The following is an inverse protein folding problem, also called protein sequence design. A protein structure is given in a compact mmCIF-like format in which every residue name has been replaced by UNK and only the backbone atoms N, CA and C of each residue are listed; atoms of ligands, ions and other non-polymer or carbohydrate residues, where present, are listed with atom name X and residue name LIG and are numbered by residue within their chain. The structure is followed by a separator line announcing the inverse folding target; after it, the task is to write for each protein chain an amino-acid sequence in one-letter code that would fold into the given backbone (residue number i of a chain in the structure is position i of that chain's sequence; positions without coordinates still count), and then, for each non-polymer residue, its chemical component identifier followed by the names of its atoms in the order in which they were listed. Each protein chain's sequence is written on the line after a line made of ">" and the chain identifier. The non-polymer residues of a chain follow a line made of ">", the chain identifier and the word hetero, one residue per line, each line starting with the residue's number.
data_IF_946698594905
#
_entry.id   IF_946698594905
#
_cell.length_a   1.000
_cell.length_b   1.000
_cell.length_c   1.000
_cell.angle_alpha   90.00
_cell.angle_beta   90.00
_cell.angle_gamma   90.00
#
_symmetry.space_group_name_H-M   'P 1'
#
loop_
_entity.id
_entity.type
_entity.pdbx_description
1 polymer ?
#
# COMPACT_ATOMS: atom_id res chain seq x y z
N UNK A 1 -13.68 4.86 -38.62
CA UNK A 1 -13.40 6.14 -38.23
C UNK A 1 -13.36 6.03 -36.62
N UNK A 2 -12.19 5.97 -36.18
CA UNK A 2 -12.38 5.95 -34.59
C UNK A 2 -11.93 7.60 -33.69
N UNK A 3 -13.24 7.90 -33.27
CA UNK A 3 -12.83 9.51 -32.33
C UNK A 3 -11.75 9.24 -31.49
N UNK A 4 -10.86 9.55 -31.34
CA UNK A 4 -9.88 9.28 -30.10
C UNK A 4 -10.07 10.64 -29.32
N UNK A 5 -10.80 9.83 -27.95
CA UNK A 5 -11.09 10.79 -27.06
C UNK A 5 -9.96 11.82 -26.45
N UNK A 6 -10.57 13.19 -26.52
CA UNK A 6 -9.35 14.08 -26.02
C UNK A 6 -8.97 13.75 -24.36
N UNK A 7 -7.99 12.90 -24.60
CA UNK A 7 -7.40 12.71 -22.90
C UNK A 7 -6.90 14.43 -22.92
N UNK A 8 -8.00 14.62 -21.48
CA UNK A 8 -7.93 16.15 -20.40
C UNK A 8 -7.10 15.80 -19.65
N UNK A 9 -5.88 15.26 -20.14
CA UNK A 9 -4.20 15.38 -19.09
C UNK A 9 -4.11 17.32 -18.88
N UNK A 10 -3.34 17.76 -17.85
CA UNK A 10 -3.47 18.80 -17.61
C UNK A 10 -1.59 19.09 -17.50
N UNK A 11 -0.61 19.17 -17.91
CA UNK A 11 0.55 18.96 -17.92
C UNK A 11 1.23 20.10 -17.26
N UNK A 12 0.77 21.15 -17.62
CA UNK A 12 0.75 22.73 -17.32
C UNK A 12 0.17 22.99 -15.64
N UNK A 13 -0.71 22.58 -15.10
CA UNK A 13 -1.16 22.53 -13.92
C UNK A 13 -0.16 22.21 -12.68
N UNK A 14 -0.19 22.90 -11.61
CA UNK A 14 0.21 22.54 -10.24
C UNK A 14 -0.84 21.08 -9.96
N UNK A 15 -0.25 20.05 -9.07
CA UNK A 15 -0.47 19.12 -8.55
C UNK A 15 -1.98 19.72 -7.82
N UNK A 16 -1.89 20.66 -7.17
CA UNK A 16 -3.29 20.87 -6.08
C UNK A 16 -4.37 21.49 -7.27
N UNK A 17 -4.01 22.43 -8.29
CA UNK A 17 -4.69 22.83 -9.32
C UNK A 17 -5.45 21.66 -10.01
N UNK A 18 -4.65 20.45 -10.49
CA UNK A 18 -5.47 19.86 -10.97
C UNK A 18 -6.41 18.70 -10.14
N UNK A 19 -5.51 18.65 -9.07
CA UNK A 19 -6.58 17.76 -7.97
C UNK A 19 -7.84 18.50 -7.71
N UNK A 20 -8.01 20.00 -7.99
CA UNK A 20 -9.35 20.58 -7.12
C UNK A 20 -10.29 20.74 -8.56
N UNK A 21 -9.23 20.17 -9.74
CA UNK A 21 -10.63 20.22 -10.75
C UNK A 21 -11.05 18.68 -11.02
N UNK A 22 -10.29 17.49 -10.83
CA UNK A 22 -10.70 16.57 -10.97
C UNK A 22 -11.79 16.03 -10.16
N UNK A 23 -11.50 16.90 -8.42
CA UNK A 23 -13.00 16.79 -7.24
C UNK A 23 -14.08 17.52 -8.07
N UNK A 24 -14.23 18.51 -9.22
CA UNK A 24 -15.16 19.69 -9.61
C UNK A 24 -15.99 18.78 -10.68
N UNK A 25 -15.09 18.19 -11.42
CA UNK A 25 -15.90 16.98 -12.50
C UNK A 25 -17.16 16.12 -12.28
N UNK A 26 -18.19 15.95 -12.92
CA UNK A 26 -18.84 14.92 -12.89
C UNK A 26 -18.53 13.77 -13.64
N UNK A 27 -19.08 12.28 -12.65
CA UNK A 27 -18.61 11.27 -13.35
C UNK A 27 -19.02 10.78 -14.85
N UNK A 28 -19.93 11.68 -15.50
CA UNK A 28 -20.40 11.49 -16.86
C UNK A 28 -19.50 12.62 -17.74
N UNK A 29 -18.15 13.35 -16.78
CA UNK A 29 -17.21 13.46 -18.12
C UNK A 29 -15.83 12.62 -18.44
N UNK A 30 -15.95 11.82 -17.45
CA UNK A 30 -15.09 10.44 -17.39
C UNK A 30 -15.13 9.55 -18.99
N UNK A 31 -14.06 9.84 -19.26
CA UNK A 31 -13.80 8.53 -20.61
C UNK A 31 -13.38 6.54 -20.12
N UNK A 32 -14.82 6.24 -20.06
CA UNK A 32 -14.53 4.79 -20.16
C UNK A 32 -14.12 3.83 -21.28
N UNK A 33 -14.15 4.53 -22.45
CA UNK A 33 -14.25 3.77 -24.04
C UNK A 33 -13.04 3.02 -23.91
N UNK A 34 -12.28 3.18 -23.08
CA UNK A 34 -11.15 2.02 -23.47
C UNK A 34 -10.97 0.91 -21.99
N UNK A 35 -11.72 1.08 -21.30
CA UNK A 35 -11.84 0.28 -20.55
C UNK A 35 -13.26 -0.95 -19.92
N UNK A 36 -13.21 -1.93 -20.12
CA UNK A 36 -14.73 -3.00 -20.21
C UNK A 36 -15.17 -2.80 -18.72
N UNK A 37 -16.47 -2.67 -18.77
CA UNK A 37 -17.06 -3.05 -17.78
C UNK A 37 -17.31 -3.96 -16.50
N UNK A 38 -16.94 -3.75 -15.61
CA UNK A 38 -16.90 -4.72 -14.14
C UNK A 38 -17.72 -5.34 -14.20
N UNK A 39 -18.40 -6.23 -15.05
CA UNK A 39 -19.57 -7.21 -14.98
C UNK A 39 -19.41 -8.46 -13.80
N UNK A 40 -20.61 -9.14 -13.68
CA UNK A 40 -20.84 -10.34 -12.63
C UNK A 40 -19.59 -11.47 -13.62
N UNK A 41 -19.32 -11.66 -14.63
CA UNK A 41 -18.91 -12.43 -15.42
C UNK A 41 -17.29 -12.01 -15.18
N UNK A 42 -16.98 -10.82 -15.13
CA UNK A 42 -15.80 -10.48 -14.49
C UNK A 42 -15.41 -10.82 -13.05
N UNK A 43 -16.11 -10.73 -12.26
CA UNK A 43 -15.93 -11.00 -11.17
C UNK A 43 -16.06 -12.46 -10.54
N UNK A 44 -16.76 -13.57 -11.24
CA UNK A 44 -16.41 -14.51 -11.34
C UNK A 44 -15.16 -15.49 -11.66
N UNK A 45 -14.20 -14.97 -12.54
CA UNK A 45 -13.08 -15.31 -12.37
C UNK A 45 -11.89 -14.60 -12.32
N UNK A 46 -12.27 -13.49 -11.23
CA UNK A 46 -11.34 -12.79 -10.07
C UNK A 46 -10.95 -13.55 -8.89
N UNK A 47 -9.48 -13.42 -9.04
CA UNK A 47 -8.99 -14.33 -7.93
C UNK A 47 -8.59 -13.23 -6.74
N UNK A 48 -9.62 -13.93 -5.47
CA UNK A 48 -9.52 -12.73 -4.31
C UNK A 48 -7.80 -12.81 -3.83
N UNK A 49 -7.27 -11.89 -3.85
CA UNK A 49 -5.46 -11.83 -3.38
C UNK A 49 -6.12 -11.70 -1.85
N UNK A 50 -6.10 -12.96 -0.92
CA UNK A 50 -6.09 -12.76 0.45
C UNK A 50 -4.97 -12.48 0.71
N UNK A 51 -4.55 -11.34 1.37
CA UNK A 51 -3.34 -10.88 2.01
C UNK A 51 -3.57 -11.58 3.25
N UNK A 52 -2.83 -13.01 2.94
CA UNK A 52 -2.54 -13.89 4.52
C UNK A 52 -1.57 -12.50 4.99
N UNK A 53 -2.01 -12.14 6.35
CA UNK A 53 -0.92 -11.49 7.48
C UNK A 53 0.31 -12.67 7.57
N UNK A 54 1.10 -11.63 7.20
CA UNK A 54 3.01 -12.22 7.14
C UNK A 54 3.09 -12.28 8.69
N UNK A 55 2.41 -11.45 9.48
CA UNK A 55 2.62 -11.48 10.88
C UNK A 55 1.76 -11.62 11.69
N UNK A 56 2.19 -12.46 13.06
CA UNK A 56 0.79 -12.70 14.11
C UNK A 56 1.01 -11.71 15.33
N UNK A 57 -0.12 -10.89 15.91
CA UNK A 57 -0.01 -9.95 16.76
C UNK A 57 -0.06 -11.36 18.34
N UNK A 58 1.03 -10.90 18.58
CA UNK A 58 1.50 -11.69 19.94
C UNK A 58 1.28 -10.86 20.77
N UNK A 59 1.05 -10.90 22.15
CA UNK A 59 1.16 -10.30 23.46
C UNK A 59 2.34 -10.67 24.24
N UNK A 60 3.61 -9.98 23.44
CA UNK A 60 5.03 -9.73 24.66
C UNK A 60 5.28 -8.82 25.49
N UNK A 61 5.71 -9.08 26.44
CA UNK A 61 6.45 -8.30 27.57
C UNK A 61 7.59 -7.79 27.28
N UNK A 62 7.68 -6.82 27.16
CA UNK A 62 9.42 -6.33 26.58
C UNK A 62 9.19 -4.85 28.08
N UNK A 63 10.91 -4.67 28.01
CA UNK A 63 11.35 -3.35 29.29
C UNK A 63 11.15 -2.18 28.37
N UNK A 64 10.63 -1.17 29.50
CA UNK A 64 10.24 -0.15 29.29
C UNK A 64 11.28 0.58 28.34
N UNK A 65 13.01 0.15 29.06
CA UNK A 65 13.75 1.10 28.36
C UNK A 65 13.95 0.43 26.94
N UNK A 66 13.58 -1.15 26.51
CA UNK A 66 13.69 -1.43 25.36
C UNK A 66 12.70 -0.73 24.30
N UNK A 67 11.59 -0.49 25.13
CA UNK A 67 10.55 -0.36 24.23
C UNK A 67 10.64 1.57 23.64
N UNK A 68 11.59 2.07 25.09
CA UNK A 68 11.50 3.66 24.40
C UNK A 68 12.79 4.01 23.57
N UNK A 69 13.52 2.98 23.53
CA UNK A 69 14.97 2.88 22.84
C UNK A 69 14.14 2.87 21.16
N UNK A 70 13.48 1.46 20.73
CA UNK A 70 12.76 1.72 19.81
C UNK A 70 11.85 2.69 19.09
N UNK A 71 11.23 3.27 20.11
CA UNK A 71 10.35 4.29 19.38
C UNK A 71 11.12 5.81 18.88
N UNK A 72 12.16 6.03 19.61
CA UNK A 72 13.11 6.66 19.48
C UNK A 72 13.69 6.48 18.15
N UNK A 73 13.88 5.51 18.27
CA UNK A 73 14.95 5.21 16.94
C UNK A 73 14.02 5.10 15.39
N UNK A 74 12.52 5.06 15.92
CA UNK A 74 11.98 4.77 14.70
C UNK A 74 11.83 6.02 13.35
N UNK A 75 12.00 7.03 14.14
CA UNK A 75 12.02 8.39 13.16
C UNK A 75 10.61 8.47 12.21
N UNK A 76 9.36 7.82 12.18
CA UNK A 76 8.57 7.37 10.79
C UNK A 76 8.63 6.12 10.49
N UNK A 77 9.24 5.34 10.35
CA UNK A 77 8.71 3.65 10.64
C UNK A 77 8.54 3.05 11.85
N UNK A 78 7.26 2.49 11.54
CA UNK A 78 6.67 1.79 12.94
C UNK A 78 7.82 1.24 14.25
N UNK A 79 7.69 1.56 15.53
CA UNK A 79 8.94 0.50 15.93
C UNK A 79 8.19 -0.89 16.30
N UNK A 80 7.54 -1.13 16.13
CA UNK A 80 7.23 -2.79 15.85
C UNK A 80 7.59 -3.34 14.71
N UNK A 81 7.53 -2.69 13.24
CA UNK A 81 8.27 -3.22 11.95
C UNK A 81 9.47 -3.14 12.90
N UNK A 82 10.94 -2.53 13.32
CA UNK A 82 12.25 -2.08 13.74
C UNK A 82 12.15 -3.52 14.75
N UNK A 83 11.12 -3.97 15.17
CA UNK A 83 11.90 -4.73 16.39
C UNK A 83 11.57 -6.10 15.82
N UNK A 84 10.46 -6.57 14.83
CA UNK A 84 10.61 -7.11 14.38
C UNK A 84 11.43 -7.66 13.25
N UNK A 85 12.02 -6.74 12.92
CA UNK A 85 13.66 -6.85 11.66
C UNK A 85 14.90 -7.28 12.31
N UNK A 86 14.93 -6.85 13.76
CA UNK A 86 16.10 -7.17 14.87
C UNK A 86 15.75 -8.46 15.24
N UNK A 87 14.49 -9.18 15.02
CA UNK A 87 14.49 -10.45 15.92
C UNK A 87 14.16 -11.77 14.58
N UNK A 88 13.67 -11.03 13.18
CA UNK A 88 14.77 -11.52 12.28
C UNK A 88 15.92 -11.93 12.13
N UNK A 89 16.88 -10.87 12.55
CA UNK A 89 18.16 -11.14 11.91
C UNK A 89 18.46 -12.06 13.05
N UNK A 90 18.34 -12.01 14.38
CA UNK A 90 18.57 -12.70 15.56
C UNK A 90 18.61 -14.11 15.28
N UNK A 91 17.39 -14.04 14.45
CA UNK A 91 16.68 -15.80 14.10
C UNK A 91 17.39 -16.53 13.00
N UNK A 92 17.49 -15.87 12.10
CA UNK A 92 18.79 -16.19 10.96
C UNK A 92 20.37 -16.44 11.20
N UNK A 93 20.32 -15.93 12.15
CA UNK A 93 22.18 -15.64 12.49
C UNK A 93 21.88 -17.03 13.32
N UNK A 94 20.99 -17.39 13.89
CA UNK A 94 21.30 -18.73 14.92
C UNK A 94 21.03 -19.61 14.21
N UNK A 95 19.83 -19.72 13.47
CA UNK A 95 19.88 -21.07 12.07
C UNK A 95 20.68 -21.28 11.15
N UNK A 96 21.72 -20.11 10.84
CA UNK A 96 23.14 -20.47 10.01
C UNK A 96 24.00 -20.95 10.71
N UNK A 97 23.98 -20.72 12.17
CA UNK A 97 25.14 -21.31 13.24
C UNK A 97 24.75 -22.94 13.70
N UNK A 98 23.50 -23.66 13.39
CA UNK A 98 23.14 -24.71 13.74
C UNK A 98 22.73 -25.40 12.40
N UNK A 99 23.02 -25.27 11.31
CA UNK A 99 23.54 -25.71 10.10
C UNK A 99 25.29 -26.40 9.56
#
# INVERSE_FOLDING_TARGET
>A
MSETGERKFFPDMSLDERQKKFLAMSDEESDYSDIPPLDDEFFKNARPVKRTPRTEQIGIRIDTEVIEWFKRRARGRGYQTLINDVLRTYVRHHIESER
#
